data_IF_419947581293
#
_entry.id   IF_419947581293
#
_cell.length_a   1.000
_cell.length_b   1.000
_cell.length_c   1.000
_cell.angle_alpha   90.00
_cell.angle_beta   90.00
_cell.angle_gamma   90.00
#
_symmetry.space_group_name_H-M   'P 1'
#
loop_
_entity.id
_entity.type
_entity.pdbx_description
1 polymer ?
#
# COMPACT_ATOMS: atom_id res chain seq x y z
N UNK A 1 21.68 -2.58 31.48
CA UNK A 1 21.63 -2.49 30.32
C UNK A 1 20.80 -3.33 30.35
N UNK A 2 20.80 -3.56 29.58
CA UNK A 2 20.45 -4.05 29.25
C UNK A 2 20.20 -4.29 28.53
N UNK A 3 19.31 -4.20 28.34
CA UNK A 3 19.94 -4.71 27.73
C UNK A 3 18.74 -4.13 26.54
N UNK A 4 18.96 -3.32 25.99
CA UNK A 4 18.62 -2.84 25.20
C UNK A 4 18.43 -3.50 24.42
N UNK A 5 19.48 -4.24 24.44
CA UNK A 5 19.64 -5.71 23.06
C UNK A 5 18.70 -6.47 22.94
N UNK A 6 18.48 -6.91 24.42
CA UNK A 6 17.67 -7.87 24.43
C UNK A 6 16.24 -7.96 24.02
N UNK A 7 16.00 -6.37 24.07
CA UNK A 7 14.11 -6.02 24.00
C UNK A 7 14.20 -6.36 22.23
N UNK A 8 15.39 -6.55 21.22
CA UNK A 8 16.08 -6.31 19.99
C UNK A 8 14.85 -7.42 20.12
N UNK A 9 14.67 -8.52 20.62
CA UNK A 9 14.31 -9.72 19.76
C UNK A 9 12.85 -8.92 19.49
N UNK A 10 12.46 -8.23 20.12
CA UNK A 10 10.70 -8.11 20.02
C UNK A 10 10.52 -6.42 19.36
N UNK A 11 11.88 -6.61 18.67
CA UNK A 11 11.96 -5.12 18.29
C UNK A 11 10.99 -5.45 16.94
N UNK A 12 10.78 -4.25 16.73
CA UNK A 12 10.33 -3.91 15.62
C UNK A 12 9.68 -4.80 14.49
N UNK A 13 8.72 -5.46 14.11
CA UNK A 13 8.86 -6.39 12.70
C UNK A 13 7.97 -5.02 11.78
N UNK A 14 7.72 -5.18 10.65
CA UNK A 14 7.12 -4.29 9.41
C UNK A 14 5.97 -5.64 9.80
N UNK A 15 4.43 -5.25 10.05
CA UNK A 15 3.29 -6.25 9.50
C UNK A 15 2.87 -5.79 8.65
N UNK A 16 2.39 -6.35 8.15
CA UNK A 16 1.47 -6.37 6.85
C UNK A 16 -0.13 -6.95 7.66
N UNK A 17 -0.83 -5.72 7.21
CA UNK A 17 -2.46 -6.52 6.97
C UNK A 17 -2.81 -6.52 5.84
N UNK A 18 -3.65 -7.60 6.18
CA UNK A 18 -4.12 -8.62 4.62
C UNK A 18 -5.42 -7.84 4.22
N UNK A 19 -5.60 -7.39 3.26
CA UNK A 19 -7.33 -6.67 2.54
C UNK A 19 -7.37 -7.31 1.56
N UNK A 20 -8.64 -7.57 1.30
CA UNK A 20 -9.42 -8.05 -0.04
C UNK A 20 -10.53 -7.62 -0.27
N UNK A 21 -10.93 -7.61 -1.69
CA UNK A 21 -12.11 -7.19 -2.43
C UNK A 21 -12.53 -5.26 -1.55
N UNK A 22 -11.25 -4.35 -1.63
CA UNK A 22 -11.47 -3.34 -0.96
C UNK A 22 -11.55 -2.59 -2.16
N UNK A 23 -11.80 -0.79 -2.03
CA UNK A 23 -11.60 0.26 -3.23
C UNK A 23 -10.83 0.76 -2.15
N UNK A 24 -9.78 0.54 -3.13
CA UNK A 24 -8.25 1.65 -2.36
C UNK A 24 -8.54 2.85 -1.92
N UNK A 25 -9.01 3.54 -3.04
CA UNK A 25 -9.31 5.28 -1.84
C UNK A 25 -9.94 5.00 -0.60
N UNK A 26 -10.39 3.97 -0.34
CA UNK A 26 -10.94 3.96 0.81
C UNK A 26 -9.71 3.60 2.27
N UNK A 27 -8.15 2.74 1.76
CA UNK A 27 -7.48 2.74 2.68
C UNK A 27 -6.49 3.68 2.44
N UNK A 28 -6.72 5.31 3.77
CA UNK A 28 -6.08 6.00 3.71
C UNK A 28 -5.27 5.31 5.11
N UNK A 29 -5.62 4.89 5.92
CA UNK A 29 -4.73 5.10 7.22
C UNK A 29 -3.61 4.60 6.95
N UNK A 30 -2.37 5.32 7.35
CA UNK A 30 -1.16 5.28 7.81
C UNK A 30 -0.45 3.25 7.93
N UNK A 31 -0.03 2.84 7.17
CA UNK A 31 0.25 1.46 6.96
C UNK A 31 0.38 0.89 6.42
N UNK A 32 1.19 -0.60 6.18
CA UNK A 32 1.64 -2.04 5.46
C UNK A 32 0.55 -2.90 5.16
N UNK A 33 0.08 -2.94 4.11
CA UNK A 33 -0.85 -4.17 3.58
C UNK A 33 -0.78 -4.59 2.58
N UNK A 34 -0.94 -5.94 2.77
CA UNK A 34 -0.95 -7.19 1.65
C UNK A 34 -2.24 -7.32 0.95
N UNK A 35 -2.53 -7.62 -0.48
CA UNK A 35 -3.20 -8.51 -0.77
C UNK A 35 -3.52 -9.64 -0.57
N UNK A 36 -5.23 -10.20 0.20
CA UNK A 36 -5.18 -11.19 0.98
C UNK A 36 -4.80 -12.59 -0.05
N UNK A 37 -5.00 -12.53 -1.47
CA UNK A 37 -5.30 -13.45 -1.90
C UNK A 37 -4.68 -13.32 -3.51
N UNK A 38 -4.33 -14.06 -4.41
CA UNK A 38 -3.93 -13.72 -5.97
C UNK A 38 -4.98 -12.79 -6.94
N UNK A 39 -6.67 -13.54 -6.18
CA UNK A 39 -7.51 -12.72 -7.16
C UNK A 39 -8.56 -12.27 -6.47
N UNK A 40 -8.13 -11.04 -5.45
CA UNK A 40 -8.64 -10.08 -5.24
C UNK A 40 -9.33 -9.31 -6.00
N UNK A 41 -10.48 -8.67 -6.04
CA UNK A 41 -11.25 -7.49 -6.75
C UNK A 41 -11.02 -6.19 -5.78
N UNK A 42 -10.18 -5.77 -6.19
CA UNK A 42 -9.71 -4.33 -5.36
C UNK A 42 -10.34 -3.40 -6.65
N UNK A 43 -11.40 -2.36 -6.33
CA UNK A 43 -11.52 -0.92 -6.87
C UNK A 43 -10.33 -0.02 -6.82
N UNK A 44 -10.27 0.44 -7.83
CA UNK A 44 -8.78 1.56 -8.37
C UNK A 44 -7.61 0.82 -8.31
N UNK A 45 -7.08 -0.14 -9.08
CA UNK A 45 -5.86 -0.50 -9.18
C UNK A 45 -5.42 -0.13 -10.38
N UNK A 46 -4.20 0.34 -10.25
CA UNK A 46 -3.60 0.07 -11.57
C UNK A 46 -3.55 -0.31 -12.77
N UNK A 47 -4.55 -0.11 -13.64
CA UNK A 47 -4.88 -0.87 -14.84
C UNK A 47 -4.17 -1.90 -15.43
N UNK A 48 -2.79 -1.36 -15.48
CA UNK A 48 -1.98 -2.60 -15.90
C UNK A 48 -1.55 -4.14 -14.69
N UNK A 49 -1.85 -3.61 -13.67
CA UNK A 49 -2.00 -4.81 -12.87
C UNK A 49 -3.52 -5.71 -12.73
N UNK A 50 -4.84 -4.81 -12.72
CA UNK A 50 -5.68 -5.36 -12.49
C UNK A 50 -6.14 -5.96 -13.74
N UNK A 51 -5.69 -7.15 -13.79
CA UNK A 51 -5.40 -8.38 -14.81
C UNK A 51 -5.52 -9.87 -14.00
N UNK A 52 -6.15 -10.67 -14.44
CA UNK A 52 -5.99 -12.09 -13.86
C UNK A 52 -4.71 -12.49 -14.17
N UNK A 53 -4.19 -13.32 -12.80
CA UNK A 53 -2.71 -13.59 -12.18
C UNK A 53 -1.45 -12.44 -11.77
N UNK A 54 -2.25 -11.14 -12.45
CA UNK A 54 -1.50 -9.62 -11.72
C UNK A 54 -1.56 -8.83 -10.63
N UNK A 55 -2.96 -9.54 -9.74
CA UNK A 55 -3.61 -8.34 -8.92
C UNK A 55 -2.77 -8.69 -7.53
N UNK A 56 -1.68 -9.08 -7.00
CA UNK A 56 -1.43 -9.42 -5.32
C UNK A 56 0.05 -8.17 -5.51
N UNK A 57 -0.22 -7.72 -4.71
CA UNK A 57 0.73 -6.29 -4.30
C UNK A 57 0.89 -6.55 -2.87
N UNK A 58 1.98 -5.35 -2.53
CA UNK A 58 1.80 -5.19 -1.32
C UNK A 58 1.82 -3.57 -1.25
N UNK A 59 1.04 -2.42 -0.49
CA UNK A 59 0.97 -1.31 -0.68
C UNK A 59 1.24 -1.07 0.45
N UNK A 60 1.69 0.16 0.75
CA UNK A 60 2.25 1.75 1.66
C UNK A 60 1.58 2.96 1.91
N UNK A 61 1.06 2.94 3.00
CA UNK A 61 0.24 4.18 3.08
C UNK A 61 0.60 5.51 4.03
N UNK A 62 0.60 6.05 3.39
CA UNK A 62 1.46 7.33 4.31
C UNK A 62 0.24 8.62 4.95
N UNK A 63 0.01 9.53 5.71
CA UNK A 63 -1.18 10.25 5.67
C UNK A 63 -1.09 11.03 6.81
N UNK A 64 -1.15 11.95 6.93
CA UNK A 64 -1.12 12.92 7.98
C UNK A 64 -1.84 12.46 9.52
N UNK A 65 -3.08 11.78 8.81
CA UNK A 65 -4.50 11.59 9.21
C UNK A 65 -5.76 11.86 8.89
N UNK A 66 -6.71 11.11 8.98
CA UNK A 66 -7.92 11.08 8.41
C UNK A 66 -7.65 11.60 6.58
N UNK A 67 -6.85 10.49 5.74
CA UNK A 67 -6.70 10.83 4.78
C UNK A 67 -5.96 12.15 4.27
N UNK A 68 -5.45 13.02 5.18
CA UNK A 68 -5.15 14.08 4.66
C UNK A 68 -3.52 14.02 3.97
N UNK A 69 -3.14 14.58 2.77
CA UNK A 69 -2.15 14.84 1.88
C UNK A 69 -1.28 12.63 1.89
N UNK A 70 -2.69 12.46 1.88
CA UNK A 70 -2.59 10.52 1.74
C UNK A 70 -1.86 9.89 -0.12
N UNK A 71 -0.96 9.61 0.63
CA UNK A 71 -0.05 8.87 -0.07
C UNK A 71 0.01 7.47 -0.53
N UNK A 72 -0.28 6.62 -1.54
CA UNK A 72 -0.17 5.13 -1.92
C UNK A 72 0.92 4.68 -2.66
N UNK A 73 1.71 3.46 -2.16
CA UNK A 73 2.42 2.95 -3.12
C UNK A 73 2.46 1.46 -2.94
N UNK A 74 2.28 0.97 -4.70
CA UNK A 74 1.98 -0.12 -4.74
C UNK A 74 3.49 -0.65 -5.03
N UNK A 75 3.99 -2.20 -4.39
CA UNK A 75 4.20 -3.16 -4.83
C UNK A 75 4.06 -4.28 -5.67
N UNK A 76 4.30 -4.19 -6.70
CA UNK A 76 3.26 -5.69 -7.30
C UNK A 76 3.93 -6.81 -6.69
N UNK A 77 3.64 -7.78 -7.23
CA UNK A 77 4.07 -9.14 -7.21
C UNK A 77 5.13 -9.36 -8.38
N UNK A 78 4.76 -8.57 -9.26
CA UNK A 78 4.90 -8.83 -10.48
C UNK A 78 6.45 -7.80 -11.08
N UNK A 79 6.77 -7.19 -9.57
CA UNK A 79 8.00 -6.19 -9.57
C UNK A 79 7.85 -4.57 -10.35
N UNK A 80 6.47 -4.59 -10.46
CA UNK A 80 6.35 -3.49 -10.93
C UNK A 80 5.74 -2.40 -9.59
N UNK A 81 6.09 -1.01 -9.60
CA UNK A 81 5.84 0.30 -8.26
C UNK A 81 5.26 1.04 -9.48
N UNK A 82 3.92 1.59 -8.38
CA UNK A 82 3.45 2.64 -8.71
C UNK A 82 3.12 3.44 -7.34
N UNK A 83 2.50 4.68 -7.72
CA UNK A 83 2.39 5.92 -7.28
C UNK A 83 1.20 6.78 -7.11
N UNK A 84 0.04 7.00 -6.19
CA UNK A 84 -0.43 8.36 -6.55
C UNK A 84 -0.18 8.66 -5.21
N UNK A 85 -1.38 10.01 -5.20
CA UNK A 85 -1.21 10.76 -3.76
C UNK A 85 -2.71 11.65 -3.98
N UNK A 86 -2.99 12.21 -2.94
CA UNK A 86 -4.00 13.51 -2.51
C UNK A 86 -3.11 14.22 -1.84
N UNK A 87 -3.32 15.52 -3.01
CA UNK A 87 -2.46 16.93 -2.50
C UNK A 87 -3.96 17.78 -1.42
N UNK A 88 -4.20 17.71 -0.13
CA UNK A 88 -4.78 18.04 0.51
C UNK A 88 -5.53 17.34 1.24
N UNK A 89 -6.77 17.28 1.34
CA UNK A 89 -8.13 16.21 1.95
C UNK A 89 -9.02 15.73 0.98
N UNK A 90 -9.59 14.74 1.34
CA UNK A 90 -10.17 14.40 0.65
C UNK A 90 -9.81 12.68 0.01
N UNK A 91 -10.75 12.42 -0.49
CA UNK A 91 -9.66 10.91 -1.07
C UNK A 91 -9.71 11.10 -2.96
N UNK A 92 -9.58 12.34 -3.33
CA UNK A 92 -9.38 12.58 -4.91
C UNK A 92 -8.14 12.07 -4.87
N UNK A 93 -7.19 10.98 -5.21
CA UNK A 93 -6.64 10.47 -5.46
C UNK A 93 -5.82 11.07 -7.43
N UNK A 94 -4.30 11.34 -7.59
CA UNK A 94 -4.63 11.38 -8.93
C UNK A 94 -4.51 9.54 -9.40
N UNK A 95 -4.09 9.93 -10.60
CA UNK A 95 -3.88 8.99 -11.57
C UNK A 95 -2.54 8.06 -11.02
N UNK A 96 -2.51 6.67 -10.94
CA UNK A 96 -1.51 6.12 -10.89
C UNK A 96 -0.74 6.26 -11.57
N UNK A 97 0.92 6.39 -10.84
CA UNK A 97 2.01 6.78 -11.93
C UNK A 97 3.21 5.45 -11.68
N UNK A 98 3.13 4.71 -12.89
CA UNK A 98 4.29 3.76 -12.66
C UNK A 98 5.61 4.59 -12.56
N UNK A 99 6.56 3.83 -11.45
CA UNK A 99 7.79 4.10 -11.60
C UNK A 99 8.79 3.46 -12.03
N UNK A 100 9.01 4.28 -12.91
CA UNK A 100 10.39 2.85 -13.87
C UNK A 100 11.46 4.13 -13.42
N UNK A 101 12.40 2.38 -13.37
CA UNK A 101 13.42 2.24 -13.01
C UNK A 101 14.59 2.12 -13.65
N UNK A 102 15.47 2.37 -14.12
CA UNK A 102 16.33 2.10 -15.23
C UNK A 102 17.70 2.22 -14.92
#
# INVERSE_FOLDING_TARGET
MENLYTSKEEKTKITFTAIDNKNLNDITEPGFYVSASWDNNFSNLPSEIDKPSSKAFYLVVFSVGGGTYCQQIIYSFKGLIYYRAVVGFGNNFTQWRKINLS
#
